data_IF_843646946961
#
_entry.id   IF_843646946961
#
_cell.length_a   1.000
_cell.length_b   1.000
_cell.length_c   1.000
_cell.angle_alpha   90.00
_cell.angle_beta   90.00
_cell.angle_gamma   90.00
#
_symmetry.space_group_name_H-M   'P 1'
#
loop_
_entity.id
_entity.type
_entity.pdbx_description
1 polymer ?
#
# COMPACT_ATOMS: atom_id res chain seq x y z
N UNK A 1 -12.78 -13.12 11.88
CA UNK A 1 -11.98 -12.92 12.88
C UNK A 1 -11.64 -11.70 12.29
N UNK A 2 -11.73 -10.11 12.93
CA UNK A 2 -11.96 -8.94 12.34
C UNK A 2 -10.69 -8.19 12.36
N UNK A 3 -10.08 -7.73 10.96
CA UNK A 3 -9.03 -6.97 11.12
C UNK A 3 -8.35 -6.34 12.41
N UNK A 4 -7.09 -5.59 11.97
CA UNK A 4 -6.67 -4.83 13.46
C UNK A 4 -6.59 -3.53 13.23
N UNK A 5 -7.00 -2.51 11.91
CA UNK A 5 -7.32 -1.33 11.91
C UNK A 5 -8.78 -1.40 11.05
N UNK A 6 -9.56 -0.45 11.81
CA UNK A 6 -10.81 -0.34 11.50
C UNK A 6 -11.72 0.66 10.80
N UNK A 7 -10.99 1.59 11.03
CA UNK A 7 -10.98 2.95 10.19
C UNK A 7 -9.31 3.71 10.62
N UNK A 8 -9.38 4.57 9.55
CA UNK A 8 -8.61 6.20 9.89
C UNK A 8 -9.32 7.59 10.13
N UNK A 9 -8.63 7.82 10.77
CA UNK A 9 -9.08 9.30 10.67
C UNK A 9 -8.30 10.59 10.83
N UNK A 10 -8.63 11.98 10.21
CA UNK A 10 -7.66 13.16 11.03
C UNK A 10 -7.49 13.59 11.85
N UNK A 11 -6.38 13.54 12.57
CA UNK A 11 -6.35 14.83 13.79
C UNK A 11 -5.63 15.94 14.18
N UNK A 12 -6.52 16.69 13.47
CA UNK A 12 -5.82 18.65 13.87
C UNK A 12 -5.43 19.13 14.17
N UNK A 13 -5.26 18.59 15.79
CA UNK A 13 -4.37 18.94 17.21
C UNK A 13 -3.13 19.52 16.35
N UNK A 14 -2.53 20.93 16.07
CA UNK A 14 -1.38 21.30 15.86
C UNK A 14 -1.30 21.44 14.57
N UNK A 15 -2.26 21.08 13.17
CA UNK A 15 -1.44 20.57 12.15
C UNK A 15 -1.96 22.31 11.50
N UNK A 16 -0.79 22.07 10.40
CA UNK A 16 -0.73 23.71 9.38
C UNK A 16 -1.78 23.01 7.97
N UNK A 17 -3.32 23.20 8.11
CA UNK A 17 -4.14 22.57 7.12
C UNK A 17 -3.80 23.30 5.82
N UNK A 18 -3.32 24.02 5.84
CA UNK A 18 -3.12 24.74 4.53
C UNK A 18 -1.00 24.63 4.09
N UNK A 19 -0.77 23.84 4.16
CA UNK A 19 0.69 23.50 4.03
C UNK A 19 0.88 22.03 3.31
N UNK A 20 1.10 21.20 2.50
CA UNK A 20 1.83 20.37 2.24
C UNK A 20 2.13 19.45 3.54
N UNK A 21 1.45 18.41 3.93
CA UNK A 21 0.72 16.96 3.28
C UNK A 21 -0.96 17.63 3.24
N UNK A 22 -1.27 18.14 4.04
CA UNK A 22 -2.61 18.14 3.78
C UNK A 22 -3.63 19.03 3.15
N UNK A 23 -2.89 19.72 2.43
CA UNK A 23 -3.53 19.99 0.77
C UNK A 23 -3.69 19.01 -0.09
N UNK A 24 -3.36 17.74 -0.11
CA UNK A 24 -3.36 16.45 -1.19
C UNK A 24 -4.70 16.27 -0.73
N UNK A 25 -5.52 16.35 -2.48
CA UNK A 25 -6.92 15.78 -1.95
C UNK A 25 -7.60 14.81 -1.14
N UNK A 26 -6.65 13.69 -1.48
CA UNK A 26 -7.14 12.24 -0.14
C UNK A 26 -7.22 12.86 1.50
N UNK A 27 -6.20 13.96 1.83
CA UNK A 27 -6.69 14.70 3.02
C UNK A 27 -7.46 15.17 3.16
N UNK A 28 -7.64 16.10 2.28
CA UNK A 28 -9.53 17.20 1.90
C UNK A 28 -10.56 16.58 2.35
N UNK A 29 -10.70 15.04 1.65
CA UNK A 29 -10.86 14.45 1.29
C UNK A 29 -11.67 13.58 2.95
N UNK A 30 -10.24 12.75 3.20
CA UNK A 30 -10.41 12.16 4.38
C UNK A 30 -10.95 13.58 5.62
N UNK A 31 -10.46 13.99 5.43
CA UNK A 31 -11.18 15.35 6.36
C UNK A 31 -12.69 15.56 6.43
N UNK A 32 -13.00 15.69 5.18
CA UNK A 32 -14.57 16.03 5.21
C UNK A 32 -15.40 14.95 5.37
N UNK A 33 -14.69 13.97 4.80
CA UNK A 33 -15.67 12.82 5.20
C UNK A 33 -15.48 12.08 7.04
N UNK A 34 -14.65 12.98 7.62
CA UNK A 34 -14.50 12.69 8.98
C UNK A 34 -13.69 11.24 9.44
N UNK A 35 -13.89 10.34 8.58
CA UNK A 35 -12.98 8.88 8.61
C UNK A 35 -12.90 8.17 6.81
N UNK A 36 -12.25 6.97 6.82
CA UNK A 36 -12.24 5.97 6.08
C UNK A 36 -11.90 4.58 6.73
N UNK A 37 -13.40 3.95 6.19
CA UNK A 37 -13.10 2.60 6.82
C UNK A 37 -12.19 1.39 6.24
N UNK A 38 -11.83 0.73 7.01
CA UNK A 38 -10.72 0.02 6.45
C UNK A 38 -11.21 -1.48 6.56
N UNK A 39 -11.30 -2.38 5.39
CA UNK A 39 -11.69 -3.79 5.20
C UNK A 39 -10.97 -4.55 6.41
N UNK A 40 -11.75 -5.59 6.81
CA UNK A 40 -10.52 -6.76 7.65
C UNK A 40 -10.24 -7.50 7.29
N UNK A 41 -10.01 -7.72 5.89
CA UNK A 41 -9.52 -8.44 5.19
C UNK A 41 -8.19 -7.41 4.03
N UNK A 42 -8.58 -7.26 3.16
CA UNK A 42 -7.74 -6.24 2.25
C UNK A 42 -8.65 -5.33 1.54
N UNK A 43 -7.87 -3.88 1.78
CA UNK A 43 -8.21 -2.50 1.55
C UNK A 43 -7.40 -1.92 0.34
N UNK A 44 -7.63 -1.77 -0.92
CA UNK A 44 -7.32 -1.16 -1.94
C UNK A 44 -7.44 0.45 -2.10
N UNK A 45 -6.36 1.24 -1.99
CA UNK A 45 -6.47 2.86 -2.62
C UNK A 45 -6.30 3.11 -3.80
N UNK A 46 -6.85 3.14 -4.58
CA UNK A 46 -6.83 3.44 -6.22
C UNK A 46 -6.97 5.03 -6.57
N UNK A 47 -6.49 5.56 -7.74
CA UNK A 47 -6.71 6.98 -7.85
C UNK A 47 -5.50 7.48 -8.68
N UNK A 48 -5.65 8.85 -9.27
CA UNK A 48 -4.90 9.09 -9.93
C UNK A 48 -3.33 9.69 -9.81
N UNK A 49 -2.71 9.89 -10.25
CA UNK A 49 -1.19 10.39 -10.10
C UNK A 49 -0.97 11.50 -9.22
N UNK A 50 -0.91 12.30 -8.05
CA UNK A 50 -0.99 13.07 -7.29
C UNK A 50 -2.12 12.98 -6.64
N UNK A 51 -3.19 12.42 -6.05
CA UNK A 51 -4.55 12.25 -5.74
C UNK A 51 -4.05 12.12 -4.43
N UNK A 52 -2.76 11.52 -3.63
CA UNK A 52 -2.08 11.59 -2.48
C UNK A 52 -2.07 10.19 -1.65
N UNK A 53 -2.13 9.18 -2.42
CA UNK A 53 -2.17 7.71 -1.84
C UNK A 53 -0.81 7.11 -1.21
N UNK A 54 0.20 7.40 -2.01
CA UNK A 54 1.25 6.94 -1.47
C UNK A 54 1.68 7.45 -0.03
N UNK A 55 1.18 9.11 0.07
CA UNK A 55 1.76 9.99 1.45
C UNK A 55 0.33 9.57 2.03
N UNK A 56 -0.89 8.74 1.74
CA UNK A 56 -2.19 8.28 2.81
C UNK A 56 -1.44 6.87 3.09
N UNK A 57 -1.12 6.04 2.61
CA UNK A 57 -0.24 4.52 2.93
C UNK A 57 0.85 4.87 3.96
N UNK A 58 1.95 5.77 3.49
CA UNK A 58 3.20 5.99 4.61
C UNK A 58 2.50 6.82 5.95
N UNK A 59 1.56 7.51 6.04
CA UNK A 59 0.93 8.29 6.78
C UNK A 59 0.16 7.13 7.80
N UNK A 60 -0.58 5.85 7.56
CA UNK A 60 -1.02 4.84 8.37
C UNK A 60 0.34 3.98 8.36
N UNK A 61 1.27 3.88 7.92
CA UNK A 61 2.43 2.77 8.06
C UNK A 61 3.58 3.58 9.21
N UNK A 62 3.46 5.17 9.22
CA UNK A 62 3.95 6.19 10.35
C UNK A 62 3.50 6.02 11.97
N UNK A 63 2.04 6.06 11.39
CA UNK A 63 0.76 6.26 12.94
C UNK A 63 0.88 4.48 13.44
N UNK A 64 0.98 3.36 12.62
CA UNK A 64 1.24 1.92 13.18
C UNK A 64 2.58 1.86 13.36
N UNK A 65 3.95 2.78 13.72
CA UNK A 65 4.86 2.65 13.87
C UNK A 65 5.91 1.64 13.25
N UNK A 66 5.74 2.26 11.76
CA UNK A 66 6.57 1.41 11.12
C UNK A 66 7.39 2.84 10.55
N UNK A 67 8.89 2.32 9.76
CA UNK A 67 9.99 3.31 9.60
C UNK A 67 8.76 3.83 7.86
N UNK A 68 9.09 5.10 7.63
CA UNK A 68 8.08 5.67 6.29
C UNK A 68 8.90 5.28 4.79
N UNK A 69 10.56 4.81 5.36
CA UNK A 69 11.00 4.14 4.36
C UNK A 69 10.17 2.77 3.66
N UNK A 70 9.62 2.12 4.82
CA UNK A 70 9.27 0.57 4.92
C UNK A 70 10.10 -0.12 6.00
N UNK A 71 10.00 -1.40 5.19
CA UNK A 71 10.20 -2.45 6.43
C UNK A 71 9.78 -3.09 7.77
N UNK A 72 10.49 -3.71 8.90
CA UNK A 72 9.45 -3.62 10.30
C UNK A 72 9.72 -2.58 11.10
N UNK A 73 9.11 -2.92 12.15
CA UNK A 73 8.77 -1.85 13.34
C UNK A 73 10.41 -1.44 13.90
N UNK A 74 11.05 -1.92 13.32
CA UNK A 74 12.75 -2.21 14.06
C UNK A 74 13.75 -2.10 13.31
N UNK A 75 13.54 -1.27 12.52
CA UNK A 75 14.62 -0.86 11.17
C UNK A 75 14.36 0.53 11.13
N UNK A 76 15.26 0.96 11.32
CA UNK A 76 16.12 2.60 11.57
C UNK A 76 17.12 2.92 10.62
N UNK A 77 16.12 3.49 9.78
CA UNK A 77 17.19 4.23 8.54
C UNK A 77 17.54 5.74 8.80
N UNK A 78 18.87 6.21 9.06
CA UNK A 78 19.67 7.33 9.29
C UNK A 78 19.25 8.24 8.57
N UNK A 79 18.19 8.07 7.40
CA UNK A 79 18.25 9.55 6.50
C UNK A 79 17.17 10.03 7.07
N UNK A 80 17.74 11.95 6.91
CA UNK A 80 17.17 12.64 6.93
C UNK A 80 15.92 13.25 6.76
N UNK A 81 14.88 13.28 7.62
CA UNK A 81 13.41 14.21 7.74
C UNK A 81 12.83 14.35 6.02
N UNK A 82 12.76 13.05 5.58
CA UNK A 82 11.80 12.94 4.54
C UNK A 82 9.99 12.67 4.81
N UNK A 83 9.83 12.53 6.20
CA UNK A 83 8.91 11.77 6.48
C UNK A 83 7.88 12.84 6.56
N UNK A 84 6.53 12.20 5.75
CA UNK A 84 5.39 13.40 5.91
C UNK A 84 4.65 12.94 7.23
N UNK A 85 3.93 14.81 7.66
CA UNK A 85 4.23 15.68 9.02
C UNK A 85 2.84 14.69 9.08
N UNK A 86 2.22 14.07 8.39
CA UNK A 86 0.57 13.52 7.97
C UNK A 86 0.33 12.23 9.29
N UNK A 87 1.84 11.69 9.04
CA UNK A 87 1.56 10.17 10.07
C UNK A 87 1.53 10.27 11.49
N UNK A 88 1.84 12.21 12.31
CA UNK A 88 1.90 12.39 13.17
C UNK A 88 0.44 12.53 13.45
N UNK A 89 -0.49 13.15 12.51
CA UNK A 89 -1.87 13.74 12.31
C UNK A 89 -3.13 12.71 12.35
N UNK A 90 -2.28 11.50 11.99
CA UNK A 90 -3.60 10.12 11.60
C UNK A 90 -3.90 9.63 12.65
N UNK A 91 -4.97 9.47 13.09
CA UNK A 91 -5.54 8.14 13.93
C UNK A 91 -5.97 6.84 13.72
N UNK A 92 -5.25 5.95 13.96
CA UNK A 92 -5.54 4.51 13.48
C UNK A 92 -6.37 3.93 14.55
N UNK A 93 -7.90 3.96 14.22
CA UNK A 93 -8.85 3.07 15.82
C UNK A 93 -8.73 1.86 14.85
N UNK A 94 -8.35 0.65 16.11
CA UNK A 94 -8.07 -0.27 15.93
C UNK A 94 -9.39 -1.17 16.80
N UNK A 95 -9.08 -2.55 16.16
CA UNK A 95 -10.25 -3.60 16.50
C UNK A 95 -9.02 -4.14 18.04
N UNK A 96 -9.61 -4.85 18.61
CA UNK A 96 -9.06 -5.44 20.57
C UNK A 96 -8.02 -6.40 19.38
N UNK A 97 -6.93 -6.20 19.77
CA UNK A 97 -6.10 -7.78 19.39
C UNK A 97 -4.69 -6.44 18.58
N UNK A 98 -3.24 -7.29 18.90
CA UNK A 98 -2.52 -6.47 18.19
C UNK A 98 -1.72 -7.31 17.12
N UNK A 99 -1.61 -7.29 15.73
CA UNK A 99 -0.73 -7.85 14.93
C UNK A 99 0.29 -8.87 15.36
N UNK A 100 0.53 -9.72 15.66
CA UNK A 100 1.84 -10.59 15.43
C UNK A 100 2.45 -10.41 14.85
N UNK A 101 2.64 -9.53 13.31
CA UNK A 101 3.85 -9.54 12.40
C UNK A 101 2.96 -8.24 12.08
N UNK A 102 4.30 -7.70 11.53
CA UNK A 102 3.85 -6.68 10.03
C UNK A 102 4.95 -5.86 8.97
N UNK A 103 4.40 -5.48 8.09
CA UNK A 103 5.57 -4.91 7.34
C UNK A 103 5.09 -3.67 6.24
N UNK A 104 5.77 -2.54 6.47
CA UNK A 104 5.34 -1.52 4.99
C UNK A 104 5.94 -2.03 3.85
N UNK A 105 5.74 -2.13 2.70
CA UNK A 105 6.72 -2.46 1.59
C UNK A 105 6.32 -1.38 0.86
N UNK A 106 7.55 -0.93 0.18
CA UNK A 106 7.43 0.46 -0.85
C UNK A 106 8.41 -0.15 -1.92
N UNK A 107 7.77 -0.13 -3.18
CA UNK A 107 8.79 -0.91 -4.40
C UNK A 107 10.24 0.32 -4.58
N UNK A 108 9.81 1.90 -4.24
CA UNK A 108 11.00 2.93 -4.93
C UNK A 108 11.60 2.35 -3.59
N UNK A 109 11.78 2.33 -2.25
CA UNK A 109 12.57 2.47 -1.65
C UNK A 109 13.17 0.88 -0.74
N UNK A 110 12.58 -0.04 -1.70
CA UNK A 110 12.75 -1.12 -1.17
C UNK A 110 14.80 -1.77 -1.24
N UNK A 111 15.40 -1.30 -2.33
CA UNK A 111 17.01 -1.35 -2.34
C UNK A 111 17.13 -0.87 -0.66
N UNK A 112 16.55 0.32 0.03
CA UNK A 112 17.09 0.13 1.33
C UNK A 112 16.88 -0.35 2.63
N UNK A 113 15.50 -1.39 2.15
CA UNK A 113 15.42 -2.06 2.99
C UNK A 113 16.06 -3.69 2.68
N UNK A 114 16.47 -3.81 1.13
CA UNK A 114 17.26 -4.88 1.00
C UNK A 114 18.57 -4.57 1.72
N UNK A 115 19.41 -3.24 2.20
CA UNK A 115 20.75 -3.16 2.27
C UNK A 115 20.39 -3.26 4.11
N UNK A 116 19.60 -3.10 4.77
CA UNK A 116 19.06 -2.89 6.20
C UNK A 116 18.88 -4.59 6.63
N UNK A 117 18.25 -5.05 5.64
CA UNK A 117 18.33 -6.84 5.84
C UNK A 117 19.74 -7.42 5.94
N UNK A 118 20.64 -6.94 5.15
CA UNK A 118 21.79 -7.37 4.75
C UNK A 118 22.90 -7.15 6.38
N UNK A 119 22.98 -5.88 6.34
CA UNK A 119 23.42 -5.01 7.45
C UNK A 119 23.09 -5.66 8.76
N UNK A 120 21.81 -6.06 9.27
CA UNK A 120 21.76 -7.19 10.16
C UNK A 120 21.81 -8.43 9.97
N UNK A 121 21.86 -9.10 9.31
CA UNK A 121 22.79 -10.29 8.79
C UNK A 121 21.71 -11.06 9.07
N UNK A 122 19.80 -10.69 8.68
CA UNK A 122 18.79 -11.56 8.97
C UNK A 122 18.15 -11.67 7.26
N UNK A 123 18.89 -12.25 6.69
CA UNK A 123 18.80 -12.85 5.20
C UNK A 123 17.70 -14.07 4.93
N UNK A 124 18.02 -15.03 6.10
CA UNK A 124 17.79 -16.35 6.29
C UNK A 124 15.85 -16.23 6.44
N UNK A 125 15.51 -14.92 7.23
CA UNK A 125 14.09 -15.10 7.42
C UNK A 125 13.49 -14.18 5.94
N UNK A 126 14.34 -14.04 5.04
CA UNK A 126 14.13 -13.13 3.90
C UNK A 126 14.27 -13.80 2.81
N UNK A 127 14.58 -15.46 2.43
CA UNK A 127 14.40 -16.09 1.82
C UNK A 127 16.38 -16.36 1.44
N UNK A 128 16.96 -16.63 2.35
CA UNK A 128 18.34 -17.14 2.65
C UNK A 128 19.26 -16.73 2.21
N UNK A 129 19.39 -16.08 1.01
CA UNK A 129 20.49 -15.19 0.41
C UNK A 129 20.34 -13.59 0.34
N UNK A 130 21.31 -12.61 -0.09
CA UNK A 130 20.97 -11.71 0.04
C UNK A 130 20.02 -11.06 -0.88
N UNK A 131 19.59 -10.18 -0.61
CA UNK A 131 18.52 -9.46 -1.53
C UNK A 131 19.15 -8.85 -2.99
N UNK A 132 20.54 -8.42 -2.55
CA UNK A 132 21.44 -7.17 -3.65
C UNK A 132 21.64 -8.28 -4.56
N UNK A 133 21.65 -10.08 -4.57
CA UNK A 133 21.78 -10.67 -5.47
C UNK A 133 20.97 -11.09 -6.40
N UNK A 134 19.82 -10.44 -6.10
CA UNK A 134 18.35 -11.03 -7.29
C UNK A 134 17.84 -9.61 -8.00
N UNK A 135 17.34 -10.05 -8.85
CA UNK A 135 16.79 -9.27 -9.60
C UNK A 135 15.59 -8.38 -8.24
N UNK A 136 15.68 -6.76 -8.49
CA UNK A 136 14.31 -6.16 -7.71
C UNK A 136 13.26 -6.90 -7.70
N UNK A 137 12.13 -7.41 -8.85
CA UNK A 137 11.14 -7.73 -8.30
C UNK A 137 11.30 -9.29 -7.91
N UNK A 138 12.27 -10.06 -8.08
CA UNK A 138 12.64 -11.06 -7.14
C UNK A 138 12.65 -11.03 -5.70
N UNK A 139 13.65 -10.14 -5.45
CA UNK A 139 13.77 -9.98 -4.15
C UNK A 139 12.27 -9.27 -3.06
N UNK A 140 11.59 -8.65 -3.69
CA UNK A 140 10.55 -7.42 -3.63
C UNK A 140 9.57 -9.35 -3.10
N UNK A 141 9.57 -9.88 -3.78
CA UNK A 141 8.35 -11.04 -3.57
C UNK A 141 9.02 -11.96 -2.55
N UNK A 142 10.40 -12.15 -2.61
CA UNK A 142 10.84 -12.93 -1.75
C UNK A 142 10.90 -12.51 -0.03
N UNK A 143 10.75 -10.99 0.09
CA UNK A 143 9.79 -10.89 1.56
C UNK A 143 8.52 -11.14 1.23
N UNK A 144 7.44 -10.92 0.43
CA UNK A 144 5.70 -11.27 0.91
C UNK A 144 5.95 -12.53 1.08
N UNK A 145 6.67 -13.72 0.31
CA UNK A 145 6.93 -14.98 0.33
C UNK A 145 7.36 -15.49 1.85
N UNK A 146 8.56 -15.04 2.18
CA UNK A 146 8.79 -15.33 2.91
C UNK A 146 8.86 -14.95 4.58
N UNK A 147 8.88 -13.52 4.49
CA UNK A 147 8.79 -12.81 5.62
C UNK A 147 7.39 -12.36 6.42
N UNK A 148 6.72 -12.30 5.71
CA UNK A 148 4.98 -11.74 5.84
C UNK A 148 4.53 -13.73 6.21
N UNK A 149 3.86 -13.37 7.76
CA UNK A 149 3.40 -14.64 8.41
C UNK A 149 1.87 -14.64 8.83
N UNK A 150 1.47 -15.13 9.34
CA UNK A 150 -0.17 -14.92 9.63
C UNK A 150 -0.32 -14.14 10.36
N UNK A 151 -1.73 -13.41 11.06
CA UNK A 151 -1.78 -12.24 11.89
C UNK A 151 -1.41 -11.24 11.74
N UNK A 152 -0.72 -10.84 10.72
CA UNK A 152 0.12 -9.46 10.63
C UNK A 152 -0.96 -8.61 9.93
N UNK A 153 -0.04 -6.83 10.19
CA UNK A 153 -0.72 -6.22 9.51
C UNK A 153 0.14 -5.19 8.41
N UNK A 154 -0.25 -5.91 6.88
CA UNK A 154 1.08 -5.19 5.51
C UNK A 154 0.44 -4.36 4.92
N UNK A 155 1.26 -3.15 5.19
CA UNK A 155 1.10 -2.11 4.17
C UNK A 155 1.75 -1.92 2.80
N UNK A 156 0.95 -1.79 2.15
CA UNK A 156 1.92 -2.03 0.52
C UNK A 156 1.87 -0.27 -0.38
N UNK A 157 2.64 0.02 -1.26
CA UNK A 157 2.79 1.07 -1.76
C UNK A 157 3.48 1.30 -3.11
N UNK A 158 2.18 0.66 -4.06
CA UNK A 158 3.22 0.55 -5.80
C UNK A 158 3.77 -0.95 -6.05
N UNK A 159 3.14 -1.72 -5.15
CA UNK A 159 4.16 -2.96 -5.48
C UNK A 159 4.31 -3.83 -6.81
N UNK A 160 3.56 -3.58 -7.36
CA UNK A 160 3.51 -3.97 -8.83
C UNK A 160 4.58 -3.38 -9.56
N UNK A 161 4.85 -2.00 -9.19
CA UNK A 161 6.26 -0.88 -9.77
C UNK A 161 7.34 -1.81 -9.90
N UNK A 162 7.48 -3.30 -9.27
CA UNK A 162 8.96 -3.79 -8.82
C UNK A 162 8.36 -5.11 -9.66
N UNK A 163 7.00 -5.21 -10.06
CA UNK A 163 6.32 -6.57 -10.65
C UNK A 163 6.54 -7.06 -11.96
N UNK A 164 6.66 -8.11 -12.46
CA UNK A 164 5.49 -8.35 -13.62
C UNK A 164 4.08 -9.29 -13.58
N UNK A 165 3.34 -9.02 -14.54
CA UNK A 165 1.95 -9.59 -14.12
C UNK A 165 2.18 -11.03 -13.57
N UNK A 166 2.52 -11.73 -13.82
CA UNK A 166 2.78 -13.15 -13.60
C UNK A 166 3.04 -13.41 -11.58
N UNK A 167 3.95 -12.10 -11.22
CA UNK A 167 4.54 -12.10 -10.15
C UNK A 167 3.29 -11.28 -9.43
N UNK A 168 2.67 -10.19 -9.53
CA UNK A 168 1.27 -9.82 -9.30
C UNK A 168 0.36 -10.98 -8.99
N UNK A 169 0.46 -12.11 -10.10
CA UNK A 169 -0.22 -12.90 -9.69
C UNK A 169 0.05 -14.02 -8.38
N UNK A 170 1.43 -14.34 -8.41
CA UNK A 170 1.87 -14.77 -7.25
C UNK A 170 1.77 -13.81 -5.82
N UNK A 171 1.76 -12.69 -5.99
CA UNK A 171 1.63 -11.96 -4.83
C UNK A 171 -0.70 -11.93 -4.42
N UNK A 172 -1.27 -12.26 -5.47
CA UNK A 172 -2.69 -12.29 -4.79
C UNK A 172 -2.57 -13.88 -4.23
N UNK A 173 -2.09 -14.30 -4.66
CA UNK A 173 -2.51 -15.96 -3.83
C UNK A 173 -1.89 -16.16 -2.64
N UNK A 174 -0.67 -15.10 -2.64
CA UNK A 174 -0.03 -15.27 -0.99
C UNK A 174 -1.13 -14.16 0.43
N UNK A 175 -1.21 -13.38 -0.29
CA UNK A 175 -2.26 -12.17 0.02
C UNK A 175 -3.59 -12.74 0.41
N UNK A 176 -4.49 -13.79 -0.66
CA UNK A 176 -5.57 -14.47 -0.14
C UNK A 176 -5.17 -15.52 1.07
N UNK A 177 -3.85 -16.15 0.99
CA UNK A 177 -3.15 -17.57 1.60
C UNK A 177 -3.60 -16.71 3.06
N UNK A 178 -2.83 -15.43 3.46
CA UNK A 178 -2.37 -14.88 4.55
C UNK A 178 -3.75 -14.32 5.38
N UNK A 179 -4.82 -13.56 4.33
CA UNK A 179 -5.75 -12.98 4.90
C UNK A 179 -6.19 -14.54 5.45
N UNK A 180 -7.00 -15.30 5.31
CA UNK A 180 -7.34 -16.84 5.75
C UNK A 180 -6.69 -16.75 7.20
N UNK A 181 -5.48 -16.40 7.03
CA UNK A 181 -4.30 -16.60 8.43
C UNK A 181 -4.76 -15.71 9.17
N UNK A 182 -5.44 -14.58 9.01
CA UNK A 182 -6.17 -13.61 10.08
C UNK A 182 -4.97 -12.17 10.22
N UNK A 183 -4.15 -12.21 8.54
CA UNK A 183 -3.72 -10.99 7.94
C UNK A 183 -4.98 -9.80 7.47
N UNK A 184 -4.56 -8.73 8.11
CA UNK A 184 -4.42 -7.30 6.80
C UNK A 184 -4.16 -6.65 6.11
N UNK A 185 -4.62 -6.37 4.73
CA UNK A 185 -3.91 -5.46 3.86
C UNK A 185 -4.62 -4.36 3.55
N UNK A 186 -3.58 -3.34 3.60
CA UNK A 186 -4.22 -2.00 3.18
C UNK A 186 -2.84 -1.21 1.87
N UNK A 187 -3.15 -1.47 0.89
CA UNK A 187 -2.39 -1.50 -0.70
C UNK A 187 -2.91 -0.21 -1.37
N UNK A 188 -1.83 1.04 -1.92
CA UNK A 188 -2.13 1.69 -2.72
C UNK A 188 -1.63 0.84 -3.86
N UNK A 189 -2.60 0.98 -5.36
CA UNK A 189 -1.99 0.63 -6.28
C UNK A 189 -3.03 0.91 -7.64
N UNK A 190 -1.81 0.84 -8.72
CA UNK A 190 -2.70 1.17 -10.24
C UNK A 190 -2.73 -0.04 -10.56
N UNK A 191 -2.71 -1.82 -10.33
CA UNK A 191 -2.47 -2.38 -11.24
C UNK A 191 -3.77 -3.32 -11.01
N UNK A 192 -4.53 -2.52 -12.49
CA UNK A 192 -5.64 -4.06 -12.55
C UNK A 192 -5.74 -5.42 -12.11
N UNK A 193 -4.40 -5.71 -12.32
CA UNK A 193 -4.42 -7.29 -11.86
C UNK A 193 -4.34 -7.80 -10.21
N UNK A 194 -3.71 -6.32 -9.54
CA UNK A 194 -3.98 -7.24 -8.05
C UNK A 194 -5.20 -6.18 -7.83
N UNK A 195 -6.22 -6.15 -7.88
CA UNK A 195 -7.39 -5.39 -7.88
C UNK A 195 -8.19 -6.89 -7.80
N UNK A 196 -8.07 -7.64 -8.63
CA UNK A 196 -8.63 -9.15 -8.71
C UNK A 196 -8.66 -9.93 -7.72
N UNK A 197 -8.09 -9.53 -5.92
CA UNK A 197 -7.97 -10.15 -4.96
C UNK A 197 -9.34 -10.50 -4.40
N UNK A 198 -10.02 -11.55 -3.93
CA UNK A 198 -11.09 -12.19 -3.56
C UNK A 198 -11.30 -11.31 -2.61
N UNK A 199 -13.12 -10.82 -2.39
CA UNK A 199 -13.30 -10.07 -1.09
C UNK A 199 -12.73 -8.96 -0.56
N UNK A 200 -11.99 -8.34 -1.71
CA UNK A 200 -11.04 -6.99 -1.27
C UNK A 200 -11.82 -5.73 -1.72
N UNK A 201 -12.16 -4.49 -0.69
CA UNK A 201 -12.77 -3.45 -0.75
C UNK A 201 -11.89 -2.37 -1.63
N UNK A 202 -12.17 -1.97 -2.81
CA UNK A 202 -11.61 -1.08 -3.57
C UNK A 202 -12.44 0.32 -3.28
N UNK A 203 -11.15 1.16 -2.99
CA UNK A 203 -11.67 2.40 -2.79
C UNK A 203 -10.97 3.73 -3.60
N UNK A 204 -11.53 4.04 -4.36
CA UNK A 204 -11.26 4.91 -5.48
C UNK A 204 -11.28 6.34 -4.80
N UNK A 205 -10.06 7.32 -4.86
CA UNK A 205 -9.81 8.60 -4.51
C UNK A 205 -10.08 9.22 -6.09
N UNK A 206 -10.91 9.86 -6.37
CA UNK A 206 -11.10 11.47 -7.02
C UNK A 206 -9.90 12.57 -7.14
N UNK A 207 -10.25 13.34 -7.95
CA UNK A 207 -9.29 14.05 -8.00
C UNK A 207 -9.67 15.88 -7.00
N UNK A 208 -10.76 15.63 -6.47
CA UNK A 208 -11.40 16.15 -5.60
C UNK A 208 -10.93 15.61 -3.99
N UNK A 209 -10.68 14.76 -4.11
CA UNK A 209 -10.23 13.53 -3.11
C UNK A 209 -11.21 12.72 -2.57
N UNK A 210 -12.19 12.85 -3.39
CA UNK A 210 -13.36 12.33 -2.32
C UNK A 210 -13.27 10.47 -2.09
N UNK A 211 -12.87 9.81 -1.43
CA UNK A 211 -12.44 8.19 -0.63
C UNK A 211 -13.91 7.71 -1.11
N UNK A 212 -14.02 6.98 -2.30
CA UNK A 212 -15.50 5.70 -1.79
C UNK A 212 -14.96 4.65 -2.45
N UNK A 213 -15.95 3.56 -1.95
CA UNK A 213 -15.55 2.18 -2.43
C UNK A 213 -16.59 2.05 -3.85
N UNK A 214 -15.46 1.51 -4.85
CA UNK A 214 -16.07 1.02 -6.20
C UNK A 214 -16.20 -0.59 -6.27
N UNK A 215 -16.65 -0.97 -7.24
CA UNK A 215 -16.59 -2.63 -7.69
C UNK A 215 -14.97 -2.68 -8.54
N UNK A 216 -14.82 -4.44 -8.86
CA UNK A 216 -13.95 -4.39 -9.18
C UNK A 216 -14.10 -3.92 -11.06
N UNK A 217 -15.24 -4.03 -11.51
CA UNK A 217 -15.37 -3.30 -12.94
C UNK A 217 -15.39 -1.83 -13.02
N UNK A 218 -15.59 -0.91 -12.09
CA UNK A 218 -15.85 -0.02 -12.37
C UNK A 218 -14.57 0.64 -11.64
N UNK A 219 -13.76 0.31 -11.18
CA UNK A 219 -12.25 1.12 -10.47
C UNK A 219 -11.13 0.78 -12.15
N UNK A 220 -10.97 2.48 -12.39
CA UNK A 220 -10.68 3.18 -13.01
C UNK A 220 -9.75 2.12 -13.72
N UNK A 221 -8.16 1.95 -12.97
CA UNK A 221 -7.52 1.49 -13.92
C UNK A 221 -8.17 -0.67 -14.81
N UNK A 222 -8.92 -1.07 -13.86
CA UNK A 222 -9.50 -1.98 -14.84
C UNK A 222 -10.32 -1.73 -15.90
N UNK A 223 -11.46 -0.72 -15.76
CA UNK A 223 -12.19 -0.27 -16.73
C UNK A 223 -11.04 0.40 -18.33
N UNK A 224 -10.19 0.85 -17.67
CA UNK A 224 -9.13 1.42 -18.98
C UNK A 224 -8.57 0.47 -19.39
N UNK A 225 -7.85 -0.13 -18.62
CA UNK A 225 -6.74 -1.47 -19.34
C UNK A 225 -7.53 -2.40 -20.36
N UNK A 226 -8.97 -2.27 -19.84
CA UNK A 226 -9.69 -3.29 -20.70
C UNK A 226 -10.02 -2.78 -21.80
N UNK A 227 -10.27 -1.33 -21.66
CA UNK A 227 -10.79 -0.91 -22.89
C UNK A 227 -9.96 -0.75 -24.30
N UNK A 228 -8.99 -0.51 -23.91
CA UNK A 228 -7.25 -0.10 -24.30
C UNK A 228 -7.03 -1.48 -24.97
N UNK A 229 -7.10 -2.53 -23.87
CA UNK A 229 -6.60 -4.22 -24.61
C UNK A 229 -7.76 -4.82 -25.68
N UNK A 230 -8.98 -4.05 -25.29
CA UNK A 230 -10.06 -4.61 -26.56
C UNK A 230 -10.14 -3.86 -27.92
N UNK A 231 -9.32 -2.90 -27.87
CA UNK A 231 -9.17 -1.91 -29.19
C UNK A 231 -8.20 -1.09 -28.96
N UNK A 232 -6.71 -1.63 -29.13
CA UNK A 232 -5.67 -0.64 -28.96
C UNK A 232 -5.54 0.36 -30.18
N UNK A 233 -5.62 0.21 -31.43
CA UNK A 233 -5.43 0.74 -32.72
C UNK A 233 -6.59 2.25 -32.32
N UNK A 234 -7.72 1.97 -31.83
CA UNK A 234 -9.40 3.33 -31.48
C UNK A 234 -7.79 4.04 -30.91
N UNK A 235 -7.27 3.92 -29.62
CA UNK A 235 -6.40 4.63 -28.75
C UNK A 235 -5.54 5.01 -29.52
N UNK A 236 -4.57 4.19 -30.37
CA UNK A 236 -3.40 4.60 -30.60
C UNK A 236 -3.63 6.17 -31.81
N UNK A 237 -4.55 6.08 -32.54
CA UNK A 237 -5.05 6.65 -33.55
C UNK A 237 -5.28 8.27 -32.72
N UNK A 238 -6.07 8.05 -31.40
CA UNK A 238 -5.90 9.41 -30.81
C UNK A 238 -4.63 9.93 -30.31
N UNK A 239 -4.13 9.46 -29.69
CA UNK A 239 -2.93 9.19 -29.38
C UNK A 239 -1.58 10.18 -29.89
N UNK A 240 -1.53 9.23 -31.10
CA UNK A 240 -0.70 9.66 -32.32
C UNK A 240 -0.68 10.42 -33.61
N UNK A 241 -2.21 11.22 -33.35
CA UNK A 241 -2.68 12.08 -34.39
C UNK A 241 -2.31 13.69 -34.10
#
# INVERSE_FOLDING_TARGET
MGGFLRWIELDEDGADVGAYPFTLPVVAGLRAAGRLELDPGVTFLIGENGTGKSTLIEAIAVAAGYNAEGGTRNFNFSTRATESPLGRHLRLVRNPGKPRDGFFLRAEAFYNVATEIDNLGVARSYGGRSLHERSHGESFLDVVLNRFGPGGLYLMDEPEAALSVRSCMTLIARMHDLVRQGAQFVVATHSPVLLAVPDARIIGIDDAGTAGPVSFDEAEPVALTRAFLGNPDRYLRHLLS
#
